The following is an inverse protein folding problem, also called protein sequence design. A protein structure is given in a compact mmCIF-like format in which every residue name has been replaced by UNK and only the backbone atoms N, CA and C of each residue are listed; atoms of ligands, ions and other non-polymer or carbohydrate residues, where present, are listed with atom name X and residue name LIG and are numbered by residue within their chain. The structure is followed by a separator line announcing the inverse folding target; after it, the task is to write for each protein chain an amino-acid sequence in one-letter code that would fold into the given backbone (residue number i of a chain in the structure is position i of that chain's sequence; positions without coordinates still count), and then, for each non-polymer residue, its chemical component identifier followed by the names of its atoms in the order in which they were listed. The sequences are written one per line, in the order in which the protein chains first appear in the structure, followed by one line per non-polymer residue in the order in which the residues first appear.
data_IF_532659870677
#
_entry.id   IF_532659870677
#
_cell.length_a   1.000
_cell.length_b   1.000
_cell.length_c   1.000
_cell.angle_alpha   90.00
_cell.angle_beta   90.00
_cell.angle_gamma   90.00
#
_symmetry.space_group_name_H-M   'P 1'
#
loop_
_entity.id
_entity.type
_entity.pdbx_description
1 polymer ?
#
# COMPACT_ATOMS: atom_id res chain seq x y z
N UNK A 1 -24.17 1.63 42.27
CA UNK A 1 -24.19 0.72 40.82
C UNK A 1 -23.40 1.41 39.89
N UNK A 2 -22.17 0.99 40.27
CA UNK A 2 -20.82 1.93 39.46
C UNK A 2 -19.74 0.53 39.08
N UNK A 3 -19.77 -0.62 39.41
CA UNK A 3 -19.10 -1.75 39.41
C UNK A 3 -19.59 -2.01 38.26
N UNK A 4 -20.65 -2.65 37.68
CA UNK A 4 -20.85 -3.19 36.15
C UNK A 4 -20.77 -2.18 34.78
N UNK A 5 -21.28 -0.86 35.00
CA UNK A 5 -20.59 0.42 34.21
C UNK A 5 -19.07 0.12 34.03
N UNK A 6 -18.25 0.19 35.16
CA UNK A 6 -16.79 0.22 34.92
C UNK A 6 -16.29 -1.19 34.25
N UNK A 7 -17.24 -2.12 34.57
CA UNK A 7 -16.64 -3.78 33.86
C UNK A 7 -17.74 -3.63 32.35
N UNK A 8 -18.34 -2.78 31.95
CA UNK A 8 -19.05 -2.68 30.46
C UNK A 8 -17.79 -2.07 29.84
N UNK A 9 -17.30 -0.55 30.32
CA UNK A 9 -16.48 0.19 29.35
C UNK A 9 -15.09 -0.55 29.08
N UNK A 10 -14.57 -1.15 30.64
CA UNK A 10 -13.31 -2.18 30.14
C UNK A 10 -13.60 -3.41 29.00
N UNK A 11 -14.59 -3.83 29.03
CA UNK A 11 -14.90 -4.97 28.41
C UNK A 11 -14.69 -4.30 26.47
N UNK A 12 -15.72 -2.82 26.73
CA UNK A 12 -15.29 -2.26 25.52
C UNK A 12 -13.76 -1.65 24.57
N UNK A 13 -13.11 -0.91 26.16
CA UNK A 13 -11.76 -0.57 25.95
C UNK A 13 -10.88 -1.93 25.47
N UNK A 14 -11.15 -2.79 25.87
CA UNK A 14 -10.14 -4.15 25.96
C UNK A 14 -10.58 -4.91 24.03
N UNK A 15 -11.68 -5.03 24.17
CA UNK A 15 -11.97 -5.62 22.58
C UNK A 15 -12.18 -4.53 21.03
N UNK A 16 -12.63 -3.34 21.94
CA UNK A 16 -12.33 -2.48 20.57
C UNK A 16 -10.49 -2.18 20.50
N UNK A 17 -9.58 -2.27 21.27
CA UNK A 17 -8.30 -2.25 21.48
C UNK A 17 -7.48 -2.93 20.31
N UNK A 18 -7.96 -4.37 20.98
CA UNK A 18 -7.63 -5.92 20.49
C UNK A 18 -8.15 -5.64 18.87
N UNK A 19 -9.07 -5.16 18.32
CA UNK A 19 -9.52 -5.03 16.71
C UNK A 19 -9.16 -3.98 16.26
N UNK A 20 -8.66 -2.88 16.96
CA UNK A 20 -7.92 -1.59 16.67
C UNK A 20 -6.57 -1.56 16.11
N UNK A 21 -5.57 -2.54 17.06
CA UNK A 21 -4.42 -3.09 17.17
C UNK A 21 -4.04 -3.93 15.73
N UNK A 22 -5.20 -4.98 15.32
CA UNK A 22 -4.69 -5.94 14.17
C UNK A 22 -5.22 -5.06 12.96
N UNK A 23 -6.22 -3.86 12.84
CA UNK A 23 -6.56 -2.91 11.58
C UNK A 23 -5.24 -1.65 11.90
N UNK A 24 -4.54 -1.42 12.40
CA UNK A 24 -3.44 -0.52 12.01
C UNK A 24 -2.62 -1.53 12.32
N UNK A 25 -2.21 -2.56 12.50
CA UNK A 25 -0.92 -3.69 11.99
C UNK A 25 -1.58 -4.25 10.41
N UNK A 26 -2.63 -4.30 9.80
CA UNK A 26 -2.65 -4.08 8.74
C UNK A 26 -2.44 -3.50 7.44
N UNK A 27 -2.97 -2.09 8.26
CA UNK A 27 -2.49 -1.19 7.55
C UNK A 27 -1.19 -0.58 7.50
N UNK A 28 -0.47 -0.82 8.41
CA UNK A 28 1.03 -0.53 8.16
C UNK A 28 1.91 -1.87 7.16
N UNK A 29 1.10 -2.88 7.22
CA UNK A 29 1.92 -4.09 6.38
C UNK A 29 1.25 -3.70 5.49
N UNK A 30 0.15 -3.38 4.56
CA UNK A 30 0.06 -2.80 3.41
C UNK A 30 0.80 -1.45 2.97
N UNK A 31 1.12 -0.52 3.48
CA UNK A 31 1.98 0.72 3.69
C UNK A 31 3.23 0.29 3.34
N UNK A 32 3.86 -0.94 4.26
CA UNK A 32 5.18 -1.13 3.87
C UNK A 32 5.20 -2.46 2.58
N UNK A 33 4.34 -2.85 2.54
CA UNK A 33 4.44 -3.76 0.95
C UNK A 33 3.55 -2.76 -0.34
N UNK A 34 3.57 -1.38 -0.25
CA UNK A 34 3.06 -0.30 -1.07
C UNK A 34 4.54 -0.22 -1.11
N UNK A 35 5.14 -0.96 -2.14
CA UNK A 35 6.56 -1.22 -3.04
C UNK A 35 6.86 0.64 -3.10
N UNK A 36 8.02 1.46 -2.84
CA UNK A 36 8.60 2.65 -3.13
C UNK A 36 9.43 2.61 -4.14
N UNK A 37 9.31 1.09 -5.57
CA UNK A 37 9.04 1.24 -6.60
C UNK A 37 8.71 2.64 -7.28
N UNK A 38 9.11 3.38 -7.07
CA UNK A 38 8.04 4.97 -7.45
C UNK A 38 8.36 4.90 -8.94
N UNK A 39 6.97 4.99 -9.40
CA UNK A 39 6.79 5.00 -10.60
C UNK A 39 7.65 5.58 -11.31
N UNK A 40 8.40 6.58 -11.00
CA UNK A 40 10.12 7.36 -11.34
C UNK A 40 10.97 6.27 -11.45
N UNK A 41 11.10 5.13 -10.65
CA UNK A 41 12.33 4.28 -11.30
C UNK A 41 11.89 2.89 -12.00
N UNK A 42 10.74 2.61 -12.23
CA UNK A 42 10.00 1.86 -13.30
C UNK A 42 10.27 2.57 -13.99
N UNK A 43 9.77 3.94 -14.34
CA UNK A 43 10.06 4.70 -15.95
C UNK A 43 11.19 4.98 -16.05
N UNK A 44 12.52 5.00 -15.12
CA UNK A 44 13.85 4.88 -15.40
C UNK A 44 14.45 3.96 -15.95
N UNK A 45 13.75 2.68 -15.60
CA UNK A 45 14.39 1.79 -15.77
C UNK A 45 13.76 1.51 -17.20
N UNK A 46 12.43 1.63 -17.64
CA UNK A 46 11.81 1.22 -19.15
C UNK A 46 12.51 2.44 -19.65
N UNK A 47 12.67 3.35 -19.73
CA UNK A 47 13.39 4.21 -20.33
C UNK A 47 15.09 3.77 -21.00
N UNK A 48 15.82 3.02 -20.03
CA UNK A 48 17.01 2.72 -19.97
C UNK A 48 16.79 1.57 -21.21
N UNK A 49 15.82 0.80 -21.14
CA UNK A 49 15.64 -0.78 -21.94
C UNK A 49 15.38 -0.28 -23.04
N UNK A 50 14.36 1.41 -23.14
CA UNK A 50 13.98 1.83 -25.47
C UNK A 50 15.65 2.48 -25.61
N UNK A 51 16.63 2.83 -24.72
CA UNK A 51 17.44 3.60 -25.19
C UNK A 51 18.97 2.49 -25.65
N UNK A 52 18.64 1.02 -24.68
CA UNK A 52 19.75 -0.35 -25.26
C UNK A 52 18.71 -0.73 -25.79
N UNK A 53 17.26 -0.29 -27.13
CA UNK A 53 16.91 -0.93 -27.77
C UNK A 53 16.20 -2.75 -27.70
N UNK A 54 16.45 -2.77 -26.61
CA UNK A 54 15.69 -4.01 -25.74
C UNK A 54 13.90 -4.14 -25.73
N UNK A 55 13.10 -2.67 -26.28
CA UNK A 55 12.07 -2.62 -26.26
C UNK A 55 12.17 -1.41 -27.50
N UNK A 56 10.89 -2.06 -28.09
CA UNK A 56 10.24 -1.28 -29.21
C UNK A 56 9.58 0.38 -28.27
N UNK A 57 9.36 1.70 -29.12
CA UNK A 57 8.97 2.61 -28.68
C UNK A 57 7.14 2.52 -27.86
N UNK A 58 6.62 1.28 -28.87
CA UNK A 58 5.30 0.96 -28.86
C UNK A 58 5.06 0.18 -27.74
N UNK A 59 6.38 -0.72 -27.31
CA UNK A 59 5.94 -1.78 -26.51
C UNK A 59 6.64 -0.83 -24.48
N UNK A 60 6.79 0.55 -24.82
CA UNK A 60 7.12 1.48 -24.16
C UNK A 60 6.03 2.32 -23.23
N UNK A 61 5.14 2.71 -24.59
CA UNK A 61 4.19 3.61 -24.71
C UNK A 61 2.99 2.77 -24.00
N UNK A 62 2.94 1.40 -23.94
CA UNK A 62 1.66 0.34 -23.76
C UNK A 62 2.12 0.58 -22.09
N UNK A 63 3.14 0.18 -21.68
CA UNK A 63 3.58 0.06 -20.48
C UNK A 63 3.51 1.22 -19.79
N UNK A 64 3.82 2.40 -20.49
CA UNK A 64 3.71 3.71 -19.45
C UNK A 64 2.29 4.12 -19.45
N UNK A 65 1.49 3.51 -20.30
CA UNK A 65 0.04 3.91 -20.08
C UNK A 65 -0.56 3.34 -18.70
N UNK A 66 -0.10 1.74 -18.92
CA UNK A 66 -0.67 0.88 -17.56
C UNK A 66 -0.22 1.36 -16.48
N UNK A 67 0.59 1.83 -15.87
CA UNK A 67 1.66 2.47 -15.10
C UNK A 67 0.52 3.69 -14.52
N UNK A 68 0.48 4.89 -15.95
CA UNK A 68 -0.47 5.82 -15.43
C UNK A 68 -1.71 5.95 -15.33
N UNK A 69 -2.58 4.63 -15.39
CA UNK A 69 -3.58 4.00 -14.98
C UNK A 69 -3.67 2.93 -14.03
N UNK A 70 -2.62 2.78 -13.18
CA UNK A 70 -2.92 1.92 -12.19
C UNK A 70 -2.42 2.62 -11.19
N UNK A 71 -1.31 3.89 -11.02
CA UNK A 71 -1.21 4.80 -10.01
C UNK A 71 -1.78 5.17 -9.13
#
# INVERSE_FOLDING_TARGET
METSAFGFWAMLAFWGSAIGGIVLGISWAKMKGRNPVTSSLLEKSLKRRLDSGEITRESFDQKMSELKKNG
#
